data_IF_045463063741
#
_entry.id   IF_045463063741
#
_cell.length_a   1.000
_cell.length_b   1.000
_cell.length_c   1.000
_cell.angle_alpha   90.00
_cell.angle_beta   90.00
_cell.angle_gamma   90.00
#
_symmetry.space_group_name_H-M   'P 1'
#
loop_
_entity.id
_entity.type
_entity.pdbx_description
1 polymer ?
#
# COMPACT_ATOMS: atom_id res chain seq x y z
N UNK A 1 -53.57 15.51 -0.32
CA UNK A 1 -54.45 14.70 -0.82
C UNK A 1 -53.40 15.27 -2.25
N UNK A 2 -53.39 14.26 -3.00
CA UNK A 2 -52.17 14.32 -3.74
C UNK A 2 -50.26 14.39 -3.36
N UNK A 3 -50.15 13.09 -3.30
CA UNK A 3 -50.01 11.73 -4.15
C UNK A 3 -49.35 11.92 -5.49
N UNK A 4 -48.24 12.05 -5.77
CA UNK A 4 -47.28 11.18 -7.01
C UNK A 4 -46.04 10.85 -6.78
N UNK A 5 -46.35 9.20 -7.00
CA UNK A 5 -45.40 8.06 -7.43
C UNK A 5 -43.80 7.47 -7.07
N UNK A 6 -43.18 6.71 -6.44
CA UNK A 6 -42.25 5.95 -6.14
C UNK A 6 -42.58 5.18 -6.62
N UNK A 7 -41.46 5.29 -8.26
CA UNK A 7 -41.52 3.96 -9.20
C UNK A 7 -40.37 2.89 -8.74
N UNK A 8 -40.87 2.08 -7.91
CA UNK A 8 -40.19 0.78 -8.17
C UNK A 8 -39.38 0.51 -9.06
N UNK A 9 -37.98 0.28 -8.90
CA UNK A 9 -37.55 -0.57 -10.00
C UNK A 9 -36.77 -1.69 -9.36
N UNK A 10 -37.41 -2.72 -8.81
CA UNK A 10 -36.57 -3.96 -8.40
C UNK A 10 -35.83 -4.59 -9.61
N UNK A 11 -34.66 -4.53 -9.97
CA UNK A 11 -33.89 -5.06 -10.89
C UNK A 11 -32.91 -6.33 -10.96
N UNK A 12 -33.40 -7.13 -10.78
CA UNK A 12 -32.66 -8.46 -11.23
C UNK A 12 -31.10 -9.00 -10.78
N UNK A 13 -31.39 -10.01 -9.54
CA UNK A 13 -30.10 -10.75 -9.25
C UNK A 13 -29.45 -11.68 -10.90
N UNK A 14 -28.35 -10.63 -11.22
CA UNK A 14 -27.11 -11.42 -12.31
C UNK A 14 -25.76 -11.48 -11.92
N UNK A 15 -26.80 -13.07 -11.26
CA UNK A 15 -25.23 -13.87 -11.41
C UNK A 15 -24.12 -14.65 -11.94
N UNK A 16 -23.50 -13.68 -12.46
CA UNK A 16 -22.45 -14.03 -13.86
C UNK A 16 -21.47 -14.74 -13.38
N UNK A 17 -21.77 -15.84 -13.20
CA UNK A 17 -20.29 -17.11 -13.05
C UNK A 17 -19.63 -17.43 -13.65
N UNK A 18 -18.73 -16.48 -14.51
CA UNK A 18 -18.01 -17.09 -15.91
C UNK A 18 -16.79 -17.70 -15.49
N UNK A 19 -16.92 -19.15 -15.89
CA UNK A 19 -15.96 -20.17 -15.72
C UNK A 19 -14.27 -20.01 -15.86
N UNK A 20 -14.30 -20.96 -14.86
CA UNK A 20 -12.57 -21.33 -14.51
C UNK A 20 -12.02 -21.51 -16.26
N UNK A 21 -11.15 -20.98 -16.75
CA UNK A 21 -10.19 -21.89 -17.64
C UNK A 21 -9.10 -22.46 -17.26
N UNK A 22 -8.90 -23.85 -16.89
CA UNK A 22 -7.56 -24.41 -16.52
C UNK A 22 -7.26 -25.08 -18.09
N UNK A 23 -6.05 -24.19 -18.62
CA UNK A 23 -5.41 -25.00 -19.42
C UNK A 23 -4.06 -25.30 -18.83
N UNK A 24 -3.35 -26.50 -18.42
CA UNK A 24 -3.18 -27.44 -19.11
C UNK A 24 -1.61 -27.42 -19.91
N UNK A 25 -1.03 -28.17 -18.97
CA UNK A 25 0.23 -28.50 -18.66
C UNK A 25 1.66 -28.68 -20.38
N UNK A 26 2.38 -29.00 -19.56
CA UNK A 26 3.94 -29.73 -20.30
C UNK A 26 4.68 -28.72 -21.54
N UNK A 27 5.85 -28.46 -20.81
CA UNK A 27 7.41 -28.93 -21.53
C UNK A 27 8.23 -28.90 -21.08
N UNK A 28 8.20 -29.87 -19.72
CA UNK A 28 9.49 -29.59 -19.28
C UNK A 28 10.81 -30.40 -20.35
N UNK A 29 11.42 -29.51 -20.97
CA UNK A 29 12.39 -29.30 -21.82
C UNK A 29 13.84 -29.55 -20.96
N UNK A 30 14.07 -30.68 -20.84
CA UNK A 30 15.82 -31.00 -20.64
C UNK A 30 16.18 -30.66 -22.14
N UNK A 31 17.67 -30.45 -22.38
CA UNK A 31 18.69 -30.02 -21.72
C UNK A 31 19.66 -29.35 -22.38
N UNK A 32 21.03 -28.84 -21.77
CA UNK A 32 22.24 -28.70 -22.28
C UNK A 32 23.20 -28.79 -21.03
N UNK A 33 24.61 -29.33 -21.59
CA UNK A 33 25.45 -30.14 -20.42
C UNK A 33 26.07 -29.70 -20.78
N UNK A 34 27.41 -29.38 -19.72
CA UNK A 34 28.73 -29.06 -19.71
C UNK A 34 29.33 -27.80 -18.95
N UNK A 35 30.06 -27.71 -18.56
CA UNK A 35 31.46 -26.43 -17.75
C UNK A 35 31.66 -26.31 -16.36
N UNK A 36 32.00 -26.94 -15.76
CA UNK A 36 32.85 -26.39 -14.30
C UNK A 36 33.70 -26.02 -14.74
N UNK A 37 33.92 -24.78 -14.18
CA UNK A 37 35.24 -24.10 -13.87
C UNK A 37 34.71 -23.02 -12.86
N UNK A 38 35.89 -23.43 -11.87
CA UNK A 38 35.81 -22.24 -10.43
C UNK A 38 36.89 -21.33 -10.93
N UNK A 39 37.00 -20.05 -10.88
CA UNK A 39 38.28 -19.62 -10.39
C UNK A 39 37.65 -17.96 -10.20
N UNK A 40 38.15 -18.09 -8.90
CA UNK A 40 38.03 -16.55 -8.08
C UNK A 40 37.92 -15.09 -8.32
N UNK A 41 37.52 -14.14 -7.47
CA UNK A 41 37.84 -13.07 -7.02
C UNK A 41 37.33 -11.48 -7.78
N UNK A 42 36.37 -11.22 -7.45
CA UNK A 42 36.35 -9.65 -8.47
C UNK A 42 34.90 -9.47 -7.70
N UNK A 43 34.51 -8.45 -6.93
CA UNK A 43 33.19 -7.52 -7.13
C UNK A 43 32.30 -7.15 -8.32
N UNK A 44 30.95 -7.29 -8.27
CA UNK A 44 30.03 -5.98 -8.56
C UNK A 44 28.48 -6.42 -8.85
N UNK A 45 28.22 -5.64 -7.87
CA UNK A 45 26.15 -5.79 -8.12
C UNK A 45 26.11 -5.65 -9.60
N UNK A 46 24.73 -6.82 -9.42
CA UNK A 46 23.16 -5.68 -9.46
C UNK A 46 22.21 -6.44 -10.11
N UNK A 47 20.90 -6.09 -9.72
CA UNK A 47 19.55 -6.39 -10.27
C UNK A 47 19.23 -7.72 -10.05
N UNK A 48 18.21 -7.86 -9.00
CA UNK A 48 17.46 -8.97 -8.54
C UNK A 48 16.06 -8.16 -8.10
N UNK A 49 15.52 -7.14 -8.16
CA UNK A 49 14.33 -6.98 -7.59
C UNK A 49 13.43 -6.95 -8.82
N UNK A 50 12.78 -8.24 -8.84
CA UNK A 50 11.21 -8.39 -9.64
C UNK A 50 9.64 -8.11 -9.25
N UNK A 51 9.65 -6.88 -9.56
CA UNK A 51 8.36 -6.36 -9.09
C UNK A 51 6.95 -7.34 -9.88
N UNK A 52 6.75 -8.01 -8.37
CA UNK A 52 5.23 -8.26 -8.55
C UNK A 52 4.69 -7.73 -7.92
N UNK A 53 3.82 -7.39 -7.48
CA UNK A 53 2.85 -6.88 -6.20
C UNK A 53 2.13 -8.24 -5.42
N UNK A 54 2.33 -7.99 -4.60
CA UNK A 54 1.12 -8.81 -3.56
C UNK A 54 1.94 -8.49 -2.03
N UNK A 55 1.17 -8.13 -1.25
CA UNK A 55 1.58 -7.73 0.32
C UNK A 55 2.64 -8.18 1.32
N UNK A 56 3.15 -7.80 1.84
CA UNK A 56 4.18 -8.45 3.06
C UNK A 56 4.73 -7.40 3.89
N UNK A 57 3.86 -6.95 5.21
CA UNK A 57 4.91 -6.25 5.54
C UNK A 57 5.23 -6.87 6.68
N UNK A 58 6.77 -6.67 6.10
CA UNK A 58 7.82 -7.40 7.16
C UNK A 58 7.91 -6.59 8.70
N UNK A 59 7.33 -7.14 9.23
CA UNK A 59 7.41 -6.33 10.76
C UNK A 59 8.62 -6.79 11.34
N UNK A 60 9.49 -6.09 10.93
CA UNK A 60 11.29 -6.75 11.45
C UNK A 60 11.87 -6.01 11.11
N UNK A 61 12.69 -5.01 11.71
CA UNK A 61 14.07 -4.35 12.37
C UNK A 61 14.19 -3.13 13.09
N UNK A 62 14.10 -2.62 13.63
CA UNK A 62 13.93 -1.96 14.99
C UNK A 62 14.91 -0.43 14.29
N UNK A 63 15.89 -1.00 13.31
CA UNK A 63 16.50 0.05 12.57
C UNK A 63 16.53 0.38 11.61
N UNK A 64 15.59 -0.20 11.41
CA UNK A 64 15.17 0.44 9.93
C UNK A 64 13.99 1.89 9.88
N UNK A 65 13.24 1.91 11.56
CA UNK A 65 12.14 3.10 11.04
C UNK A 65 12.22 4.56 10.94
N UNK A 66 13.81 4.62 11.58
CA UNK A 66 14.00 6.16 10.76
C UNK A 66 15.00 6.13 9.21
N UNK A 67 14.92 4.97 8.59
CA UNK A 67 15.37 4.88 7.55
C UNK A 67 14.20 4.29 6.61
N UNK A 68 12.52 4.63 6.92
CA UNK A 68 11.71 4.66 6.34
C UNK A 68 11.52 5.56 5.58
N UNK A 69 11.25 5.46 4.28
CA UNK A 69 11.02 6.73 3.30
C UNK A 69 9.35 6.68 2.20
N UNK A 70 9.04 5.34 2.49
CA UNK A 70 7.41 4.92 1.84
C UNK A 70 6.76 4.58 3.06
N UNK A 71 5.67 4.86 3.16
CA UNK A 71 4.51 3.99 3.50
C UNK A 71 3.51 3.72 2.62
N UNK A 72 3.19 2.52 2.91
CA UNK A 72 2.24 1.88 1.44
C UNK A 72 0.25 2.95 1.80
N UNK A 73 -0.33 3.12 0.44
CA UNK A 73 -1.26 3.91 0.79
C UNK A 73 -2.08 3.60 1.88
N UNK A 74 -2.46 2.53 2.26
CA UNK A 74 -3.72 2.14 2.73
C UNK A 74 -2.75 1.12 4.11
N UNK A 75 -3.33 1.43 5.05
CA UNK A 75 -2.76 0.81 6.52
C UNK A 75 -3.22 2.12 7.91
N UNK A 76 -3.01 1.22 8.47
CA UNK A 76 -2.80 1.97 10.20
C UNK A 76 -1.32 1.13 10.58
N UNK A 77 -0.98 2.61 11.27
CA UNK A 77 0.62 3.07 11.53
C UNK A 77 0.58 3.58 12.83
N UNK A 78 1.25 3.10 13.68
CA UNK A 78 2.27 3.43 15.11
C UNK A 78 2.91 4.72 14.67
N UNK A 79 2.19 6.06 14.78
CA UNK A 79 3.66 7.38 14.59
C UNK A 79 4.33 7.15 15.34
N UNK A 80 5.59 7.36 14.70
CA UNK A 80 6.47 7.29 15.41
C UNK A 80 7.56 5.78 15.84
N UNK A 81 6.74 4.70 15.64
CA UNK A 81 7.56 2.94 15.57
C UNK A 81 7.21 3.12 14.20
N UNK A 82 5.81 3.01 13.73
CA UNK A 82 5.60 2.07 12.40
C UNK A 82 5.30 3.46 10.64
N UNK A 83 5.57 4.42 11.71
CA UNK A 83 5.54 5.59 10.47
C UNK A 83 6.54 6.75 11.66
N UNK A 84 7.70 7.09 10.99
CA UNK A 84 8.57 7.73 11.42
C UNK A 84 7.99 9.52 11.52
N UNK A 85 8.45 10.12 11.93
CA UNK A 85 7.99 11.21 11.97
C UNK A 85 8.82 12.18 11.10
N UNK A 86 7.61 13.28 10.43
CA UNK A 86 8.14 13.59 9.62
C UNK A 86 7.14 14.18 8.60
N UNK A 87 7.57 14.85 7.40
CA UNK A 87 6.55 15.11 6.00
C UNK A 87 6.33 14.31 5.23
N UNK A 88 5.14 13.93 4.92
CA UNK A 88 4.60 13.27 3.91
C UNK A 88 4.06 13.62 2.69
N UNK A 89 4.25 12.80 1.50
CA UNK A 89 3.33 13.34 0.34
C UNK A 89 2.92 12.74 -0.36
N UNK A 90 1.79 12.04 -0.82
CA UNK A 90 1.26 11.04 -1.81
C UNK A 90 2.16 10.59 -3.02
N UNK A 91 2.70 9.88 -3.93
CA UNK A 91 3.55 9.45 -4.30
C UNK A 91 2.82 10.02 -6.09
N UNK A 92 3.77 10.48 -6.61
CA UNK A 92 2.92 11.07 -7.73
C UNK A 92 2.52 12.51 -7.91
N UNK A 93 2.83 13.10 -6.73
CA UNK A 93 2.34 14.52 -6.89
C UNK A 93 1.04 14.93 -6.99
N UNK A 94 0.05 14.52 -6.68
CA UNK A 94 -1.00 14.86 -7.70
C UNK A 94 -1.94 16.07 -6.92
N UNK A 95 -2.54 17.02 -7.89
CA UNK A 95 -2.35 18.25 -7.38
C UNK A 95 -3.96 18.28 -7.07
N UNK A 96 -3.95 17.08 -6.56
CA UNK A 96 -5.18 17.08 -5.63
C UNK A 96 -6.15 15.77 -4.78
N UNK A 97 -6.44 15.40 -3.55
CA UNK A 97 -6.87 14.21 -3.03
C UNK A 97 -7.14 13.26 -4.66
N UNK A 98 -6.61 12.08 -4.36
CA UNK A 98 -7.28 10.87 -5.33
C UNK A 98 -8.45 11.18 -4.77
N UNK A 99 -9.53 10.29 -5.53
CA UNK A 99 -11.06 9.94 -5.29
C UNK A 99 -10.87 8.47 -4.50
N UNK A 100 -11.33 8.56 -3.31
CA UNK A 100 -11.18 7.14 -2.66
C UNK A 100 -9.96 7.04 -1.36
N UNK A 101 -8.84 7.81 -2.02
CA UNK A 101 -8.06 8.35 -0.67
C UNK A 101 -8.85 9.33 0.42
N UNK A 102 -8.58 8.45 1.46
CA UNK A 102 -8.80 8.74 3.00
C UNK A 102 -7.32 9.08 4.06
N UNK A 103 -7.18 9.88 4.67
CA UNK A 103 -6.12 9.70 5.63
C UNK A 103 -6.81 10.71 6.58
N UNK A 104 -6.50 9.66 8.24
CA UNK A 104 -6.78 11.00 9.47
C UNK A 104 -5.47 10.28 10.45
N UNK A 105 -4.87 10.94 11.60
CA UNK A 105 -4.54 10.84 12.61
C UNK A 105 -5.73 10.58 13.50
N UNK A 106 -5.42 9.18 14.47
CA UNK A 106 -6.10 9.12 15.47
C UNK A 106 -5.60 9.17 16.83
N UNK A 107 -6.56 9.10 18.10
CA UNK A 107 -6.04 9.03 19.65
C UNK A 107 -5.76 7.56 19.77
N UNK A 108 -5.88 7.21 21.27
CA UNK A 108 -5.05 5.75 21.34
C UNK A 108 -6.69 4.52 21.72
N UNK A 109 -7.32 6.35 21.38
CA UNK A 109 -8.93 5.20 21.74
C UNK A 109 -9.56 5.25 19.96
N UNK A 110 -9.15 5.09 19.33
CA UNK A 110 -9.55 4.97 17.67
C UNK A 110 -10.30 6.43 17.56
N UNK A 111 -10.15 7.37 18.16
CA UNK A 111 -10.88 9.10 17.90
C UNK A 111 -10.08 9.78 17.06
N UNK A 112 -10.71 10.11 15.77
CA UNK A 112 -10.52 11.17 14.71
C UNK A 112 -9.53 12.21 15.77
N UNK A 113 -8.21 12.67 15.39
CA UNK A 113 -7.21 13.55 16.33
C UNK A 113 -7.36 14.66 15.24
N UNK A 114 -7.03 14.28 14.23
CA UNK A 114 -7.07 14.78 12.50
C UNK A 114 -7.48 14.50 11.59
N UNK A 115 -8.43 14.95 10.32
CA UNK A 115 -8.79 14.15 9.49
C UNK A 115 -7.94 15.28 8.63
N UNK A 116 -7.31 15.19 7.20
CA UNK A 116 -7.17 16.04 5.89
C UNK A 116 -8.04 15.54 5.08
N UNK A 117 -8.26 16.38 4.07
CA UNK A 117 -8.93 16.15 2.44
C UNK A 117 -7.58 16.59 1.58
N UNK A 118 -6.12 16.86 1.98
CA UNK A 118 -5.07 17.21 1.23
C UNK A 118 -4.13 15.91 1.13
N UNK A 119 -3.01 16.17 -0.27
CA UNK A 119 -2.23 15.55 -0.12
C UNK A 119 -0.52 15.17 0.77
N UNK A 120 -0.65 16.53 1.51
CA UNK A 120 -0.09 15.94 2.88
C UNK A 120 -0.13 15.88 4.04
N UNK A 121 0.71 15.09 5.28
CA UNK A 121 0.79 15.11 6.06
C UNK A 121 2.10 15.10 6.85
N UNK A 122 1.60 15.90 8.31
CA UNK A 122 3.24 15.87 9.00
C UNK A 122 2.86 14.92 10.57
N UNK A 123 3.52 14.26 10.21
CA UNK A 123 3.63 13.56 11.59
C UNK A 123 4.49 13.72 12.91
N UNK A 124 4.19 14.32 13.76
CA UNK A 124 5.00 15.15 14.97
C UNK A 124 5.16 14.07 15.96
N UNK A 125 5.50 14.54 17.36
CA UNK A 125 5.54 13.62 18.32
C UNK A 125 4.51 14.51 19.37
N UNK A 126 3.23 14.40 19.09
CA UNK A 126 1.95 14.40 19.95
C UNK A 126 1.72 13.15 20.96
N UNK A 127 1.26 13.46 22.24
CA UNK A 127 1.06 12.45 23.01
C UNK A 127 -0.23 11.54 22.76
N UNK A 128 -1.47 12.94 21.92
CA UNK A 128 -2.40 12.58 21.83
C UNK A 128 -2.81 12.17 20.50
N UNK A 129 -1.75 12.15 19.79
CA UNK A 129 -2.00 11.53 18.13
C UNK A 129 -1.12 10.50 17.63
N UNK A 130 -1.52 8.96 17.87
CA UNK A 130 -0.67 8.11 18.12
C UNK A 130 -0.80 7.26 16.70
N UNK A 131 -1.62 6.99 16.09
CA UNK A 131 -2.01 6.50 15.02
C UNK A 131 -2.11 7.06 13.43
N UNK A 132 -1.55 6.94 12.47
CA UNK A 132 -1.62 7.79 11.30
C UNK A 132 -2.44 6.07 10.64
N UNK A 133 -4.10 6.47 10.02
CA UNK A 133 -4.42 5.69 9.52
C UNK A 133 -4.75 6.13 7.50
N UNK A 134 -4.31 5.50 6.79
CA UNK A 134 -4.40 5.72 5.59
C UNK A 134 -5.73 4.94 4.71
N UNK A 135 -6.51 5.12 3.76
CA UNK A 135 -7.09 3.85 2.92
C UNK A 135 -7.19 4.58 1.61
N UNK A 136 -7.10 3.77 0.40
CA UNK A 136 -7.63 4.35 -0.94
C UNK A 136 -6.51 5.11 -1.34
N UNK A 137 -5.08 5.48 -0.68
CA UNK A 137 -4.25 6.27 -1.20
C UNK A 137 -3.52 5.87 -2.26
N UNK A 138 -2.30 6.60 -3.00
CA UNK A 138 -1.02 6.43 -2.86
C UNK A 138 -0.32 5.83 -2.10
N UNK A 139 1.15 5.45 -2.20
CA UNK A 139 2.04 5.19 -1.68
C UNK A 139 1.99 6.73 -0.84
N UNK A 140 2.89 6.77 0.23
CA UNK A 140 3.38 7.97 1.19
C UNK A 140 4.62 8.01 1.02
N UNK A 141 5.27 9.01 1.02
CA UNK A 141 6.75 9.91 0.41
C UNK A 141 6.80 10.46 2.13
N UNK A 142 8.24 10.23 2.50
CA UNK A 142 8.49 11.09 3.77
C UNK A 142 9.55 11.96 3.41
N UNK A 143 9.79 12.75 3.04
CA UNK A 143 10.63 14.20 3.38
C UNK A 143 10.96 14.75 5.11
N UNK A 144 12.45 14.76 5.23
CA UNK A 144 13.00 15.45 6.04
C UNK A 144 13.32 16.70 6.13
#
# INVERSE_FOLDING_TARGET
MSAEKVRRALGALGVVLLAVAVLAACASGAVSDGGSGDVSDGAQMVSGVTTDAEGAVDAGTSAAIGALTVLAGTGTYAIGTEAPLGSYELSGNPDALPAGCRWAIEDADGQTFVAGDGTYVFLTEVPEAVTFVTTGCPDWHRYE
#
